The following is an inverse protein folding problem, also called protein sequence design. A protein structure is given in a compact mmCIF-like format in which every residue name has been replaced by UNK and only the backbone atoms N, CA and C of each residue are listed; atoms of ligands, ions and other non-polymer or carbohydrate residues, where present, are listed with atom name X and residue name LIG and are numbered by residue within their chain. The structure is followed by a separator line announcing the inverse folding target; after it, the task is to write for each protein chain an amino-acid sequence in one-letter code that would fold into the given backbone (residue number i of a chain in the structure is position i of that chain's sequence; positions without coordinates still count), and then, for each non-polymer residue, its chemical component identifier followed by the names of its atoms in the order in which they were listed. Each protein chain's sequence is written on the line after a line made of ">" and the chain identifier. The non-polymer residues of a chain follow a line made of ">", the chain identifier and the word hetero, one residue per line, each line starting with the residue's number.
data_IF_009175938841
#
_entry.id   IF_009175938841
#
_cell.length_a   1.000
_cell.length_b   1.000
_cell.length_c   1.000
_cell.angle_alpha   90.00
_cell.angle_beta   90.00
_cell.angle_gamma   90.00
#
_symmetry.space_group_name_H-M   'P 1'
#
loop_
_entity.id
_entity.type
_entity.pdbx_description
1 polymer ?
#
# COMPACT_ATOMS: atom_id res chain seq x y z
N UNK A 1 5.47 48.01 -30.65
CA UNK A 1 4.94 46.10 -29.88
C UNK A 1 4.94 45.08 -30.12
N UNK A 2 5.51 44.64 -31.66
CA UNK A 2 6.23 43.38 -31.29
C UNK A 2 7.46 43.31 -30.84
N UNK A 3 8.50 44.35 -30.58
CA UNK A 3 9.60 44.42 -29.70
C UNK A 3 9.69 43.75 -28.40
N UNK A 4 8.19 43.86 -28.06
CA UNK A 4 8.30 43.84 -26.17
C UNK A 4 7.92 42.50 -26.11
N UNK A 5 7.07 42.29 -27.14
CA UNK A 5 6.33 40.32 -27.53
C UNK A 5 7.81 39.98 -27.30
N UNK A 6 8.87 39.97 -28.20
CA UNK A 6 10.22 39.33 -28.20
C UNK A 6 10.85 39.11 -27.15
N UNK A 7 11.10 39.95 -26.33
CA UNK A 7 11.93 40.48 -25.38
C UNK A 7 10.99 39.50 -23.45
N UNK A 8 9.48 39.27 -23.82
CA UNK A 8 9.20 38.58 -23.27
C UNK A 8 9.29 37.17 -23.64
N UNK A 9 9.21 36.34 -24.51
CA UNK A 9 9.56 35.18 -25.13
C UNK A 9 11.41 34.88 -25.18
N UNK A 10 11.92 35.53 -25.36
CA UNK A 10 13.47 35.79 -24.78
C UNK A 10 13.47 35.23 -22.90
N UNK A 11 12.78 35.95 -22.13
CA UNK A 11 12.88 35.69 -20.93
C UNK A 11 12.09 34.55 -20.61
N UNK A 12 11.07 34.03 -21.26
CA UNK A 12 10.29 32.53 -20.48
C UNK A 12 11.46 31.24 -21.55
N UNK A 13 11.82 31.19 -21.87
CA UNK A 13 13.07 30.59 -23.11
C UNK A 13 14.01 30.34 -21.84
N UNK A 14 14.68 31.00 -21.01
CA UNK A 14 15.91 31.38 -20.60
C UNK A 14 15.02 30.56 -19.03
N UNK A 15 13.95 30.98 -18.83
CA UNK A 15 13.87 30.33 -17.56
C UNK A 15 13.03 29.46 -17.41
N UNK A 16 12.17 28.50 -19.08
CA UNK A 16 12.27 26.82 -19.52
C UNK A 16 13.37 26.49 -19.41
N UNK A 17 14.67 26.48 -20.04
CA UNK A 17 16.07 26.46 -20.23
C UNK A 17 16.50 25.74 -18.33
N UNK A 18 16.46 26.87 -17.74
CA UNK A 18 17.04 27.06 -16.39
C UNK A 18 16.51 25.71 -15.41
N UNK A 19 14.83 25.59 -15.79
CA UNK A 19 13.91 24.72 -14.91
C UNK A 19 14.36 23.32 -15.65
N UNK A 20 14.44 23.21 -16.98
CA UNK A 20 14.87 21.77 -17.53
C UNK A 20 16.22 21.30 -17.04
N UNK A 21 17.38 22.29 -17.06
CA UNK A 21 18.64 22.09 -16.44
C UNK A 21 18.79 21.56 -14.87
N UNK A 22 18.06 22.41 -14.16
CA UNK A 22 17.50 22.09 -12.51
C UNK A 22 17.34 20.47 -12.59
N UNK A 23 16.05 20.15 -13.29
CA UNK A 23 15.41 18.99 -13.30
C UNK A 23 16.11 17.87 -13.59
N UNK A 24 17.02 17.75 -14.75
CA UNK A 24 17.35 16.95 -15.21
C UNK A 24 19.22 16.78 -14.32
N UNK A 25 19.30 17.15 -13.25
CA UNK A 25 20.63 17.81 -12.42
C UNK A 25 20.60 16.66 -11.68
N UNK A 26 19.42 15.77 -11.58
CA UNK A 26 19.55 14.77 -10.01
C UNK A 26 19.06 13.52 -10.85
N UNK A 27 19.46 12.36 -11.17
CA UNK A 27 20.37 11.14 -10.33
C UNK A 27 21.46 11.12 -11.46
N UNK A 28 22.75 11.51 -10.66
CA UNK A 28 23.82 10.65 -11.54
C UNK A 28 25.05 10.45 -10.10
N UNK A 29 24.29 9.62 -9.34
CA UNK A 29 24.87 9.58 -7.76
C UNK A 29 25.26 8.13 -7.39
N UNK A 30 24.07 8.01 -8.59
CA UNK A 30 23.85 5.83 -8.20
C UNK A 30 24.23 4.84 -9.09
N UNK A 31 25.41 5.12 -10.06
CA UNK A 31 25.56 5.03 -11.49
C UNK A 31 26.84 3.79 -11.36
N UNK A 32 27.33 4.41 -10.12
CA UNK A 32 28.91 3.23 -9.89
C UNK A 32 28.66 2.10 -9.05
N UNK A 33 27.68 1.24 -8.73
CA UNK A 33 27.07 0.03 -8.56
C UNK A 33 26.72 -0.88 -9.62
N UNK A 34 26.35 -0.62 -10.15
CA UNK A 34 25.88 -1.31 -11.81
C UNK A 34 26.65 -1.96 -12.38
N UNK A 35 28.12 -1.65 -12.73
CA UNK A 35 28.64 -2.16 -13.52
C UNK A 35 29.38 -3.92 -13.02
N UNK A 36 28.79 -4.35 -11.50
CA UNK A 36 29.49 -5.44 -11.21
C UNK A 36 28.57 -6.54 -11.65
N UNK A 37 27.28 -6.06 -11.26
CA UNK A 37 26.22 -7.05 -12.03
C UNK A 37 25.93 -7.58 -12.97
N UNK A 38 26.41 -6.53 -14.02
CA UNK A 38 26.66 -7.08 -15.36
C UNK A 38 27.17 -8.41 -16.37
N UNK A 39 27.97 -9.03 -15.57
CA UNK A 39 28.57 -10.34 -16.03
C UNK A 39 27.92 -11.31 -15.55
N UNK A 40 27.14 -11.46 -14.32
CA UNK A 40 26.55 -12.70 -13.60
C UNK A 40 25.42 -12.54 -14.42
N UNK A 41 24.51 -11.93 -14.82
CA UNK A 41 23.35 -11.86 -15.62
C UNK A 41 23.32 -12.96 -16.98
N UNK A 42 24.25 -13.78 -17.36
CA UNK A 42 24.16 -14.07 -19.17
C UNK A 42 23.73 -15.70 -18.92
N UNK A 43 23.49 -16.08 -18.12
CA UNK A 43 23.74 -17.72 -17.35
C UNK A 43 22.22 -18.46 -16.55
N UNK A 44 21.67 -17.72 -16.61
CA UNK A 44 19.91 -18.49 -15.98
C UNK A 44 19.00 -18.19 -17.01
N UNK A 45 17.69 -19.02 -17.35
CA UNK A 45 16.39 -18.55 -18.13
C UNK A 45 15.51 -18.50 -17.71
N UNK A 46 14.81 -17.97 -18.55
CA UNK A 46 13.22 -16.89 -18.19
C UNK A 46 12.74 -17.50 -17.32
N UNK A 47 12.79 -16.99 -15.99
CA UNK A 47 11.94 -17.33 -14.73
C UNK A 47 10.63 -15.77 -14.94
N UNK A 48 9.76 -16.00 -15.45
CA UNK A 48 8.82 -15.47 -15.25
C UNK A 48 8.23 -14.80 -13.80
N UNK A 49 9.05 -13.73 -13.45
CA UNK A 49 9.04 -12.93 -12.22
C UNK A 49 7.50 -12.31 -12.26
N UNK A 50 6.46 -13.12 -11.77
CA UNK A 50 5.34 -12.33 -11.48
C UNK A 50 6.23 -11.45 -10.00
N UNK A 51 6.00 -10.24 -10.25
CA UNK A 51 6.18 -9.45 -8.92
C UNK A 51 5.47 -9.42 -8.24
N UNK A 52 6.50 -9.83 -6.88
CA UNK A 52 5.85 -10.27 -5.44
C UNK A 52 5.38 -8.44 -5.15
N UNK A 53 4.06 -7.82 -5.82
CA UNK A 53 3.85 -7.32 -4.26
C UNK A 53 3.83 -7.73 -3.09
N UNK A 54 4.82 -6.96 -2.74
CA UNK A 54 5.49 -7.14 -1.31
C UNK A 54 4.17 -6.74 -0.25
N UNK A 55 3.77 -7.94 0.67
CA UNK A 55 2.01 -7.49 1.32
C UNK A 55 2.67 -6.34 1.82
N UNK A 56 2.44 -5.05 1.66
CA UNK A 56 2.47 -3.61 2.69
C UNK A 56 1.51 -4.06 3.72
N UNK A 57 1.44 -4.21 5.16
CA UNK A 57 0.51 -4.19 5.90
C UNK A 57 0.62 -2.43 5.87
N UNK A 58 -0.56 -2.01 5.90
CA UNK A 58 -1.45 -0.54 5.55
C UNK A 58 -1.27 -0.02 7.26
N UNK A 59 -2.43 -0.86 8.06
CA UNK A 59 -2.55 -0.51 9.60
C UNK A 59 -2.58 -1.11 10.22
N UNK A 60 -1.89 -0.98 11.72
CA UNK A 60 -2.49 -1.79 12.74
C UNK A 60 -3.34 -1.56 13.87
N UNK A 61 -4.59 -1.79 13.99
CA UNK A 61 -5.91 -1.70 14.93
C UNK A 61 -5.36 -2.34 16.10
N UNK A 62 -5.74 -1.75 17.27
CA UNK A 62 -5.40 -2.79 18.45
C UNK A 62 -6.92 -2.76 18.87
N UNK A 63 -7.33 -3.71 20.17
CA UNK A 63 -8.82 -3.02 20.19
C UNK A 63 -8.66 -4.55 21.76
N UNK A 64 -9.47 -4.01 22.61
CA UNK A 64 -9.70 -4.69 23.70
C UNK A 64 -10.92 -6.09 23.62
N UNK A 65 -10.20 -7.44 23.60
CA UNK A 65 -11.09 -8.49 23.67
C UNK A 65 -11.92 -7.90 25.33
N UNK A 66 -13.40 -7.86 24.92
CA UNK A 66 -14.46 -8.38 25.93
C UNK A 66 -14.97 -9.68 25.87
N UNK A 67 -15.25 -10.08 26.58
CA UNK A 67 -16.30 -11.53 27.14
C UNK A 67 -17.81 -11.21 26.72
N UNK A 68 -18.18 -11.44 25.47
CA UNK A 68 -19.87 -11.16 24.68
C UNK A 68 -19.94 -12.45 23.70
N UNK A 69 -21.56 -12.54 23.37
CA UNK A 69 -22.03 -13.70 23.04
C UNK A 69 -21.92 -12.90 21.14
N UNK A 70 -22.11 -14.17 20.53
CA UNK A 70 -22.12 -14.10 19.30
C UNK A 70 -23.26 -13.29 18.82
N UNK A 71 -24.16 -12.88 19.27
CA UNK A 71 -25.16 -11.65 18.68
C UNK A 71 -25.16 -10.78 18.54
N UNK A 72 -24.14 -10.48 20.13
CA UNK A 72 -23.08 -9.20 20.21
C UNK A 72 -22.34 -8.92 19.88
N UNK A 73 -21.73 -9.81 19.35
CA UNK A 73 -20.23 -9.84 18.34
C UNK A 73 -21.02 -9.34 16.79
N UNK A 74 -21.82 -9.55 16.44
CA UNK A 74 -22.46 -9.66 15.40
C UNK A 74 -23.16 -7.71 15.21
N UNK A 75 -23.44 -7.39 16.48
CA UNK A 75 -23.95 -6.05 16.51
C UNK A 75 -23.06 -4.91 16.50
N UNK A 76 -21.69 -5.02 17.24
CA UNK A 76 -20.79 -4.16 17.59
C UNK A 76 -20.52 -4.10 16.12
N UNK A 77 -19.97 -5.40 15.31
CA UNK A 77 -19.55 -5.63 14.15
C UNK A 77 -20.05 -4.52 12.67
N UNK A 78 -21.98 -4.53 13.01
CA UNK A 78 -22.25 -3.47 11.95
C UNK A 78 -22.49 -2.45 12.24
N UNK A 79 -22.27 -1.72 14.02
CA UNK A 79 -22.47 -0.37 14.41
C UNK A 79 -21.22 0.28 13.88
N UNK A 80 -19.91 -0.57 13.98
CA UNK A 80 -18.42 -0.63 13.62
C UNK A 80 -18.58 -0.28 11.97
N UNK A 81 -19.27 -0.91 11.49
CA UNK A 81 -19.08 -1.23 9.85
C UNK A 81 -17.96 -1.78 9.65
N UNK A 82 -17.59 -3.08 10.59
CA UNK A 82 -16.29 -3.96 10.09
C UNK A 82 -16.92 -4.94 9.14
N UNK A 83 -15.92 -5.91 8.33
CA UNK A 83 -16.46 -6.93 7.91
C UNK A 83 -16.23 -8.25 8.59
N UNK A 84 -15.28 -8.04 9.54
CA UNK A 84 -15.07 -9.21 10.44
C UNK A 84 -15.42 -8.40 11.69
N UNK A 85 -14.91 -8.86 13.13
CA UNK A 85 -15.40 -8.78 14.68
C UNK A 85 -14.32 -9.98 15.03
N UNK A 86 -13.17 -9.86 16.26
CA UNK A 86 -12.78 -10.64 16.45
C UNK A 86 -12.96 -10.09 18.48
N UNK A 87 -13.50 -11.40 19.10
CA UNK A 87 -14.24 -10.94 20.52
C UNK A 87 -13.64 -12.12 21.48
N UNK A 88 -13.99 -12.42 22.58
CA UNK A 88 -13.86 -13.43 23.53
C UNK A 88 -15.13 -14.27 23.47
N UNK A 89 -15.49 -15.42 23.62
CA UNK A 89 -16.92 -16.45 23.94
C UNK A 89 -17.14 -16.27 25.18
N UNK A 90 -17.93 -16.14 25.87
CA UNK A 90 -19.07 -15.92 27.12
C UNK A 90 -18.54 -16.89 27.73
N UNK A 91 -18.86 -18.28 26.86
CA UNK A 91 -18.82 -19.65 27.46
C UNK A 91 -17.60 -20.36 27.61
N UNK A 92 -17.24 -20.56 26.37
CA UNK A 92 -15.67 -21.20 26.61
C UNK A 92 -14.44 -20.37 26.84
N UNK A 93 -14.39 -18.73 26.82
CA UNK A 93 -13.84 -17.77 27.04
C UNK A 93 -12.31 -18.11 25.98
N UNK A 94 -12.95 -18.77 24.55
CA UNK A 94 -12.10 -18.90 23.59
C UNK A 94 -12.09 -17.18 22.56
N UNK A 95 -11.02 -17.22 21.73
CA UNK A 95 -10.85 -16.71 20.85
C UNK A 95 -12.25 -16.67 19.36
N UNK A 96 -12.99 -16.32 19.72
CA UNK A 96 -14.01 -16.10 18.51
C UNK A 96 -13.75 -14.99 17.16
N UNK A 97 -13.83 -15.55 16.06
CA UNK A 97 -14.12 -14.28 14.83
C UNK A 97 -15.34 -14.35 14.20
N UNK A 98 -16.21 -13.71 14.46
CA UNK A 98 -17.33 -13.30 13.23
C UNK A 98 -16.87 -12.47 11.82
N UNK A 99 -17.00 -12.82 11.02
CA UNK A 99 -17.33 -12.16 9.93
C UNK A 99 -18.71 -12.13 8.85
N UNK A 100 -18.61 -11.57 8.29
CA UNK A 100 -19.52 -11.21 6.67
C UNK A 100 -18.90 -12.13 5.49
N UNK A 101 -19.52 -12.96 4.90
CA UNK A 101 -19.64 -13.60 4.04
C UNK A 101 -20.09 -12.59 2.90
N UNK A 102 -19.25 -12.88 1.32
CA UNK A 102 -19.73 -12.01 -0.01
C UNK A 102 -21.56 -12.21 -0.21
N UNK A 103 -21.93 -13.22 0.49
CA UNK A 103 -22.94 -13.73 0.32
C UNK A 103 -24.29 -13.45 1.31
N UNK A 104 -23.70 -12.53 1.96
CA UNK A 104 -24.22 -11.22 2.95
C UNK A 104 -24.42 -12.28 4.38
N UNK A 105 -24.21 -13.33 4.40
CA UNK A 105 -24.68 -14.83 5.73
C UNK A 105 -23.61 -14.41 6.72
N UNK A 106 -23.49 -14.40 7.99
CA UNK A 106 -22.79 -14.12 9.13
C UNK A 106 -21.94 -16.05 9.16
N UNK A 107 -20.59 -15.79 9.40
CA UNK A 107 -19.97 -17.19 9.86
C UNK A 107 -18.83 -16.96 11.13
N UNK A 108 -18.53 -18.14 11.84
CA UNK A 108 -17.85 -17.70 12.79
C UNK A 108 -16.58 -18.84 12.36
N UNK A 109 -15.19 -18.22 12.73
CA UNK A 109 -14.12 -19.19 12.89
C UNK A 109 -13.87 -18.97 14.45
N UNK A 110 -13.52 -20.00 15.02
CA UNK A 110 -13.13 -20.46 16.50
C UNK A 110 -11.81 -20.62 15.86
N UNK A 111 -11.06 -20.78 17.09
CA UNK A 111 -9.14 -21.06 17.54
C UNK A 111 -8.95 -21.79 18.32
N UNK A 112 -8.64 -23.64 17.84
CA UNK A 112 -8.53 -24.53 18.48
C UNK A 112 -6.97 -24.34 19.49
#
# INVERSE_FOLDING_TARGET
>A
MYAAIDLIVDKLERQVRKYKTKVNRKPRQTKASQKIDAAVMLLEPEVDTVEEEAFQVVRTKRFHLKPMDTEEAILQMNMLGHQFFVYTEAESLETHIVYQRKDGKYAIIEIE
#
